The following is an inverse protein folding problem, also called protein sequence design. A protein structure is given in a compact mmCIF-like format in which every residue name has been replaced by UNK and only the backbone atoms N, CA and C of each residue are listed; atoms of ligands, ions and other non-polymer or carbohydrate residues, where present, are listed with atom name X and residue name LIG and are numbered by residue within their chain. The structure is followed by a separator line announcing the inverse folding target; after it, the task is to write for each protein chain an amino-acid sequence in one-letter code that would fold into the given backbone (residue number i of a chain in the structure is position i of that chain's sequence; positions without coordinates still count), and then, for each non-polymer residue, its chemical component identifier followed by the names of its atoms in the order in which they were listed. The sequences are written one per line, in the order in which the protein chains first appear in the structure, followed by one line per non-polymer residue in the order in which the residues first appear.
data_IF_541140484715
#
_entry.id   IF_541140484715
#
_cell.length_a   1.000
_cell.length_b   1.000
_cell.length_c   1.000
_cell.angle_alpha   90.00
_cell.angle_beta   90.00
_cell.angle_gamma   90.00
#
_symmetry.space_group_name_H-M   'P 1'
#
loop_
_entity.id
_entity.type
_entity.pdbx_description
1 polymer ?
#
# COMPACT_ATOMS: atom_id res chain seq x y z
N UNK A 1 -4.52 -19.41 26.25
CA UNK A 1 -4.70 -18.58 24.76
C UNK A 1 -4.68 -16.86 25.91
N UNK A 2 -4.51 -15.93 25.42
CA UNK A 2 -4.87 -14.79 26.25
C UNK A 2 -6.69 -14.00 25.96
N UNK A 3 -7.21 -13.24 26.18
CA UNK A 3 -8.23 -12.28 25.90
C UNK A 3 -8.50 -12.01 24.69
N UNK A 4 -6.92 -11.58 24.21
CA UNK A 4 -6.65 -10.32 23.24
C UNK A 4 -6.62 -11.18 21.86
N UNK A 5 -5.71 -12.49 21.91
CA UNK A 5 -5.87 -13.52 21.29
C UNK A 5 -7.02 -14.16 21.11
N UNK A 6 -7.87 -14.28 21.82
CA UNK A 6 -9.90 -14.56 21.48
C UNK A 6 -10.38 -13.99 20.51
N UNK A 7 -10.16 -12.77 20.99
CA UNK A 7 -10.85 -11.67 20.07
C UNK A 7 -10.25 -11.46 18.92
N UNK A 8 -8.86 -11.64 18.89
CA UNK A 8 -8.50 -11.55 17.28
C UNK A 8 -9.04 -12.77 16.72
N UNK A 9 -8.86 -13.91 17.49
CA UNK A 9 -9.37 -14.93 16.38
C UNK A 9 -10.84 -14.85 15.55
N UNK A 10 -11.56 -14.47 16.44
CA UNK A 10 -13.02 -14.22 16.80
C UNK A 10 -12.87 -13.38 15.50
N UNK A 11 -12.73 -12.31 15.36
CA UNK A 11 -12.50 -11.89 14.26
C UNK A 11 -11.50 -12.30 12.81
N UNK A 12 -10.72 -12.76 12.73
CA UNK A 12 -9.97 -13.29 11.65
C UNK A 12 -11.04 -14.49 11.04
N UNK A 13 -12.07 -14.85 11.56
CA UNK A 13 -12.60 -16.38 11.53
C UNK A 13 -13.96 -15.57 10.24
N UNK A 14 -14.13 -14.42 10.15
CA UNK A 14 -15.00 -13.95 9.48
C UNK A 14 -13.79 -14.00 7.63
N UNK A 15 -14.72 -14.52 6.54
CA UNK A 15 -13.97 -14.44 5.38
C UNK A 15 -14.65 -13.19 4.55
N UNK A 16 -14.43 -12.11 5.53
CA UNK A 16 -14.36 -10.92 4.72
C UNK A 16 -13.75 -10.37 3.32
N UNK A 17 -13.68 -11.36 2.18
CA UNK A 17 -13.54 -11.14 0.95
C UNK A 17 -14.02 -10.38 0.06
N UNK A 18 -14.26 -9.17 -0.25
CA UNK A 18 -14.62 -8.07 -0.69
C UNK A 18 -14.71 -8.10 -2.17
N UNK A 19 -13.53 -8.90 -3.03
CA UNK A 19 -13.26 -8.95 -3.96
C UNK A 19 -14.93 -10.10 -5.02
N UNK A 20 -14.95 -10.53 -3.50
CA UNK A 20 -15.97 -11.98 -4.05
C UNK A 20 -16.96 -11.77 -3.73
N UNK A 21 -18.31 -11.48 -4.86
CA UNK A 21 -19.69 -10.83 -3.96
C UNK A 21 -20.03 -12.31 -3.29
N UNK A 22 -19.93 -13.44 -3.29
CA UNK A 22 -20.49 -14.72 -2.61
C UNK A 22 -20.21 -14.46 -0.86
N UNK A 23 -18.97 -13.52 -0.67
CA UNK A 23 -18.17 -13.04 0.69
C UNK A 23 -19.00 -11.41 1.12
N UNK A 24 -20.22 -11.03 0.58
CA UNK A 24 -20.66 -9.84 0.68
C UNK A 24 -21.28 -9.82 1.86
N UNK A 25 -22.10 -11.01 2.37
CA UNK A 25 -22.47 -11.52 3.85
C UNK A 25 -21.64 -11.37 4.61
N UNK A 26 -20.46 -12.14 4.52
CA UNK A 26 -19.36 -12.59 5.17
C UNK A 26 -18.81 -10.75 5.77
N UNK A 27 -18.64 -9.81 4.94
CA UNK A 27 -18.06 -8.87 4.97
C UNK A 27 -19.34 -8.00 5.55
N UNK A 28 -20.10 -8.01 5.38
CA UNK A 28 -21.58 -7.44 6.42
C UNK A 28 -21.37 -7.98 7.97
N UNK A 29 -21.34 -8.70 8.60
CA UNK A 29 -21.77 -9.51 9.54
C UNK A 29 -20.18 -9.13 10.29
N UNK A 30 -19.17 -8.99 9.42
CA UNK A 30 -17.60 -8.30 9.95
C UNK A 30 -18.00 -7.12 10.81
N UNK A 31 -18.61 -6.70 9.50
CA UNK A 31 -19.02 -4.59 10.31
C UNK A 31 -19.95 -5.40 11.20
N UNK A 32 -20.85 -5.86 11.40
CA UNK A 32 -21.68 -5.92 12.69
C UNK A 32 -21.07 -6.02 13.88
N UNK A 33 -20.29 -6.93 13.82
CA UNK A 33 -19.01 -7.77 15.06
C UNK A 33 -18.48 -6.32 14.79
N UNK A 34 -17.71 -5.85 14.43
CA UNK A 34 -16.80 -4.61 15.05
C UNK A 34 -17.92 -3.53 15.31
N UNK A 35 -19.15 -2.88 14.52
CA UNK A 35 -19.91 -2.48 15.81
C UNK A 35 -20.53 -2.97 17.33
N UNK A 36 -20.78 -4.07 17.55
CA UNK A 36 -20.96 -4.62 18.88
C UNK A 36 -19.44 -4.50 19.59
N UNK A 37 -19.24 -4.81 19.20
CA UNK A 37 -17.38 -4.82 19.92
C UNK A 37 -17.08 -3.37 20.36
N UNK A 38 -17.38 -2.29 19.50
CA UNK A 38 -16.62 -0.78 19.74
C UNK A 38 -17.96 -0.03 20.20
N UNK A 39 -19.36 -0.69 20.40
CA UNK A 39 -20.48 -0.68 21.05
C UNK A 39 -20.01 -0.96 22.75
N UNK A 40 -20.01 -1.82 22.83
CA UNK A 40 -19.41 -3.15 24.22
C UNK A 40 -18.46 -1.64 24.65
N UNK A 41 -17.82 -1.21 24.44
CA UNK A 41 -16.22 -0.83 24.91
C UNK A 41 -16.72 0.50 25.19
N UNK A 42 -17.71 1.30 25.15
CA UNK A 42 -18.67 2.17 25.44
C UNK A 42 -18.36 3.28 24.63
N UNK A 43 -17.71 3.34 23.14
CA UNK A 43 -17.86 3.96 22.46
C UNK A 43 -19.08 4.06 21.26
N UNK A 44 -19.68 5.58 20.59
CA UNK A 44 -20.40 5.20 20.04
C UNK A 44 -20.25 5.40 18.66
N UNK A 45 -20.70 3.86 18.18
CA UNK A 45 -20.73 2.87 17.02
C UNK A 45 -22.10 3.18 16.39
N UNK A 46 -21.26 3.13 14.46
CA UNK A 46 -22.62 3.66 13.70
C UNK A 46 -21.82 2.50 12.41
N UNK A 47 -22.87 1.84 12.01
CA UNK A 47 -22.63 1.29 10.66
C UNK A 47 -22.78 1.83 9.62
N UNK A 48 -22.70 2.65 8.78
CA UNK A 48 -22.81 3.39 8.00
C UNK A 48 -22.54 2.54 6.10
N UNK A 49 -24.21 2.47 5.27
CA UNK A 49 -23.94 2.03 4.07
C UNK A 49 -23.20 2.31 2.74
N UNK A 50 -22.58 2.06 2.51
CA UNK A 50 -22.20 2.41 0.78
C UNK A 50 -22.74 1.90 -0.58
N UNK A 51 -22.73 2.07 -1.48
CA UNK A 51 -22.96 1.49 -2.56
C UNK A 51 -22.34 -0.13 -2.81
N UNK A 52 -21.08 -0.13 -2.32
CA UNK A 52 -20.54 -1.15 -1.81
C UNK A 52 -20.47 -1.85 -0.41
N UNK A 53 -19.59 -2.05 0.06
CA UNK A 53 -19.02 -2.60 1.64
C UNK A 53 -19.28 -1.39 2.42
N UNK A 54 -20.23 -1.64 3.72
CA UNK A 54 -20.51 -0.30 4.54
C UNK A 54 -18.77 -0.30 5.34
N UNK A 55 -18.98 1.03 5.86
CA UNK A 55 -18.12 1.41 6.89
C UNK A 55 -18.57 2.06 8.19
N UNK A 56 -18.10 1.21 9.04
CA UNK A 56 -17.60 1.31 10.53
C UNK A 56 -17.07 2.91 11.04
N UNK A 57 -17.93 3.54 11.69
CA UNK A 57 -17.67 4.59 12.61
C UNK A 57 -17.53 4.20 14.43
N UNK A 58 -16.68 4.94 14.92
CA UNK A 58 -16.76 4.71 15.95
C UNK A 58 -15.89 6.01 16.95
N UNK A 59 -16.68 6.88 18.22
CA UNK A 59 -16.39 7.79 18.90
C UNK A 59 -16.36 7.53 20.05
N UNK A 60 -15.27 8.22 20.84
CA UNK A 60 -15.80 8.51 22.17
C UNK A 60 -16.42 9.76 22.47
N UNK A 61 -16.50 9.96 23.44
CA UNK A 61 -17.59 11.36 24.34
C UNK A 61 -16.42 12.55 23.69
N UNK A 62 -16.87 13.38 22.89
CA UNK A 62 -15.60 14.39 22.70
C UNK A 62 -15.47 15.76 23.69
N UNK A 63 -14.57 15.82 23.87
CA UNK A 63 -13.93 16.70 24.95
C UNK A 63 -13.04 18.03 24.29
N UNK A 64 -13.88 18.97 24.70
CA UNK A 64 -13.44 20.00 23.83
C UNK A 64 -12.01 20.67 24.91
N UNK A 65 -11.14 21.18 23.43
CA UNK A 65 -10.05 21.41 23.77
C UNK A 65 -9.08 20.05 23.41
N UNK A 66 -9.33 19.22 23.54
CA UNK A 66 -8.69 17.66 23.28
C UNK A 66 -7.81 17.54 21.78
N UNK A 67 -6.85 17.02 21.33
CA UNK A 67 -6.79 16.81 19.97
C UNK A 67 -7.74 15.55 19.13
N UNK A 68 -8.47 15.54 18.41
CA UNK A 68 -8.62 14.91 17.73
C UNK A 68 -8.16 14.02 16.84
N UNK A 69 -7.99 12.59 17.30
CA UNK A 69 -7.37 11.48 16.26
C UNK A 69 -7.84 10.63 15.72
N UNK A 70 -8.12 10.35 14.61
CA UNK A 70 -8.75 9.37 14.10
C UNK A 70 -7.50 7.86 14.06
N UNK A 71 -8.19 7.13 13.78
CA UNK A 71 -7.17 5.84 13.99
C UNK A 71 -7.60 4.75 12.47
N UNK A 72 -7.37 4.86 11.19
CA UNK A 72 -7.66 3.97 10.39
C UNK A 72 -7.54 2.55 9.94
N UNK A 73 -8.61 1.55 9.52
CA UNK A 73 -8.23 0.16 9.25
C UNK A 73 -9.28 -0.47 8.65
N UNK A 74 -9.14 -1.67 7.91
CA UNK A 74 -9.70 -1.83 6.60
C UNK A 74 -10.31 -3.62 7.57
N UNK A 75 -11.11 -4.12 7.95
CA UNK A 75 -11.88 -4.97 8.11
C UNK A 75 -12.13 -6.15 6.80
N UNK A 76 -11.72 -5.98 5.38
CA UNK A 76 -12.03 -6.85 4.32
C UNK A 76 -10.46 -7.33 4.31
N UNK A 77 -10.80 -8.77 3.03
CA UNK A 77 -9.41 -9.21 3.09
C UNK A 77 -9.06 -9.72 1.47
N UNK A 78 -8.09 -10.07 1.50
CA UNK A 78 -7.44 -10.58 -0.19
C UNK A 78 -8.20 -12.34 -0.10
N UNK A 79 -8.56 -12.89 -1.56
CA UNK A 79 -9.09 -13.97 -1.66
C UNK A 79 -7.97 -15.01 -1.60
N UNK A 80 -8.36 -16.19 -1.30
CA UNK A 80 -7.29 -17.09 0.03
C UNK A 80 -6.50 -18.14 -1.30
N UNK A 81 -7.13 -18.45 -2.09
CA UNK A 81 -6.76 -18.91 -3.62
C UNK A 81 -4.99 -18.03 -4.34
N UNK A 82 -3.95 -19.50 -4.31
CA UNK A 82 -4.25 -21.19 -4.31
C UNK A 82 -4.53 -22.08 -2.91
N UNK A 83 -5.92 -22.24 -2.33
CA UNK A 83 -5.56 -23.26 -1.19
C UNK A 83 -4.80 -24.07 -1.38
N UNK A 84 -4.85 -25.56 -1.76
CA UNK A 84 -3.45 -26.01 -1.65
C UNK A 84 -2.06 -25.95 -1.32
N UNK A 85 -1.70 -24.57 -1.46
CA UNK A 85 -0.58 -23.89 -0.61
C UNK A 85 -0.68 -23.51 0.98
N UNK A 86 -2.20 -23.91 1.45
CA UNK A 86 -2.05 -23.20 3.06
C UNK A 86 -2.16 -24.61 3.43
N UNK A 87 -0.40 -24.07 4.30
CA UNK A 87 -0.56 -25.35 5.75
C UNK A 87 -2.30 -25.51 6.44
N UNK A 88 -2.69 -24.46 6.81
CA UNK A 88 -3.98 -24.00 8.00
C UNK A 88 -4.93 -24.04 7.24
N UNK A 89 -6.07 -23.92 7.45
CA UNK A 89 -7.32 -23.25 7.13
C UNK A 89 -7.47 -21.48 7.29
N UNK A 90 -7.50 -20.92 6.07
CA UNK A 90 -6.95 -19.44 6.13
C UNK A 90 -8.14 -18.81 7.07
N UNK A 91 -9.31 -18.96 7.61
CA UNK A 91 -10.17 -18.36 8.22
C UNK A 91 -10.14 -19.09 9.66
N UNK A 92 -9.10 -20.29 9.83
CA UNK A 92 -9.20 -21.13 11.27
C UNK A 92 -8.09 -20.66 11.81
N UNK A 93 -7.85 -19.37 12.31
CA UNK A 93 -6.51 -19.43 12.83
C UNK A 93 -5.71 -20.06 14.02
N UNK A 94 -4.69 -20.29 13.74
CA UNK A 94 -3.60 -20.93 14.51
C UNK A 94 -2.67 -20.03 15.28
N UNK A 95 -1.68 -20.60 16.48
CA UNK A 95 -0.57 -19.39 16.82
C UNK A 95 0.22 -20.84 16.85
N UNK A 96 1.84 -20.80 15.97
CA UNK A 96 2.44 -21.57 15.47
C UNK A 96 3.58 -21.03 15.25
N UNK A 97 4.88 -21.62 16.20
CA UNK A 97 6.34 -20.74 15.92
C UNK A 97 6.28 -19.08 16.49
N UNK A 98 5.47 -18.77 17.38
CA UNK A 98 5.05 -17.38 17.82
C UNK A 98 4.61 -16.58 16.79
N UNK A 99 3.59 -16.74 15.99
CA UNK A 99 2.76 -16.51 15.01
C UNK A 99 1.62 -16.68 14.66
N UNK A 100 0.60 -15.81 14.53
CA UNK A 100 -0.56 -16.14 14.37
C UNK A 100 -0.77 -16.28 12.64
N UNK A 101 -0.89 -17.49 12.21
CA UNK A 101 -1.75 -17.54 10.87
C UNK A 101 -2.83 -17.83 10.21
N UNK A 102 -3.48 -16.77 9.57
CA UNK A 102 -4.67 -17.24 8.79
C UNK A 102 -4.68 -16.01 8.10
N UNK A 103 -5.43 -15.68 7.05
CA UNK A 103 -5.96 -14.69 6.46
C UNK A 103 -6.47 -13.40 7.12
N UNK A 104 -5.73 -12.10 6.88
CA UNK A 104 -6.24 -10.57 7.31
C UNK A 104 -5.44 -10.81 8.67
N UNK A 105 -4.38 -11.74 9.20
CA UNK A 105 -3.72 -11.71 10.30
C UNK A 105 -2.73 -10.46 10.43
N UNK A 106 -2.40 -10.56 9.33
CA UNK A 106 -1.63 -9.27 9.33
C UNK A 106 -2.11 -7.78 8.62
N UNK A 107 -2.65 -8.39 7.32
CA UNK A 107 -3.22 -7.53 6.45
C UNK A 107 -4.68 -7.63 6.66
N UNK A 108 -5.81 -6.40 6.98
CA UNK A 108 -5.09 -5.67 8.13
C UNK A 108 -5.83 -6.32 9.34
N UNK A 109 -6.74 -6.78 9.63
CA UNK A 109 -7.15 -7.27 10.78
C UNK A 109 -6.53 -7.51 12.33
N UNK A 110 -5.25 -8.10 12.00
CA UNK A 110 -4.34 -8.28 12.97
C UNK A 110 -4.03 -6.52 13.59
N UNK A 111 -3.60 -5.61 12.79
CA UNK A 111 -2.60 -4.49 13.25
C UNK A 111 -3.72 -3.64 13.41
N UNK A 112 -5.17 -3.92 12.72
CA UNK A 112 -6.37 -2.60 13.01
C UNK A 112 -6.91 -3.39 14.69
N UNK A 113 -6.78 -4.71 14.68
CA UNK A 113 -7.40 -4.67 16.24
C UNK A 113 -6.15 -4.12 17.18
N UNK A 114 -5.03 -4.68 17.18
CA UNK A 114 -4.77 -4.43 17.80
C UNK A 114 -4.56 -2.78 18.86
N UNK A 115 -4.85 -1.53 17.22
CA UNK A 115 -5.18 -0.07 18.12
C UNK A 115 -6.77 -0.37 18.99
N UNK A 116 -7.93 -1.04 18.89
CA UNK A 116 -9.14 -1.23 19.27
C UNK A 116 -8.57 -1.69 20.44
N UNK A 117 -7.82 -3.18 20.73
CA UNK A 117 -7.67 -3.29 22.35
C UNK A 117 -7.01 -2.13 23.13
N UNK A 118 -6.08 -1.55 22.11
CA UNK A 118 -5.05 -0.42 23.03
C UNK A 118 -5.55 0.29 23.82
N UNK A 119 -6.69 1.15 22.44
CA UNK A 119 -8.23 2.05 23.11
C UNK A 119 -9.20 1.50 24.27
N UNK A 120 -9.58 0.30 23.77
CA UNK A 120 -9.80 -0.81 25.63
C UNK A 120 -9.33 -0.91 26.53
N UNK A 121 -7.93 -0.60 26.53
CA UNK A 121 -7.02 -1.01 27.88
C UNK A 121 -6.85 0.52 28.74
N UNK A 122 -6.62 1.32 27.68
CA UNK A 122 -6.59 2.48 28.00
C UNK A 122 -7.89 3.10 28.50
N UNK A 123 -9.07 2.74 28.36
CA UNK A 123 -10.88 2.86 28.71
C UNK A 123 -10.72 2.20 30.21
N UNK A 124 -10.31 0.94 29.88
CA UNK A 124 -10.58 0.07 31.31
C UNK A 124 -9.36 0.83 32.23
N UNK A 125 -8.22 1.33 32.25
CA UNK A 125 -7.07 1.86 33.40
C UNK A 125 -7.22 3.20 33.69
N UNK A 126 -7.99 3.63 32.76
CA UNK A 126 -8.12 5.54 33.03
C UNK A 126 -9.62 5.98 33.37
N UNK A 127 -11.04 5.41 32.48
CA UNK A 127 -12.16 5.51 32.71
C UNK A 127 -12.27 6.94 31.39
N UNK A 128 -11.31 7.29 30.44
CA UNK A 128 -11.55 8.38 29.45
C UNK A 128 -10.14 8.08 28.69
N UNK A 129 -10.15 8.47 27.63
CA UNK A 129 -9.13 8.89 26.56
C UNK A 129 -8.68 10.25 26.44
N UNK A 130 -6.99 10.43 26.48
CA UNK A 130 -6.45 11.64 26.36
C UNK A 130 -6.61 12.49 25.39
N UNK A 131 -7.33 11.89 24.36
CA UNK A 131 -7.93 12.34 23.35
C UNK A 131 -9.46 12.51 22.57
N UNK A 132 -9.87 12.89 22.12
CA UNK A 132 -11.30 12.59 21.07
C UNK A 132 -10.83 11.90 19.65
N UNK A 133 -11.27 10.66 20.25
CA UNK A 133 -11.03 9.47 18.99
C UNK A 133 -11.93 9.32 17.68
N UNK A 134 -12.11 8.94 16.46
CA UNK A 134 -12.66 8.28 15.82
C UNK A 134 -11.98 7.58 14.92
N UNK A 135 -12.58 6.26 15.23
CA UNK A 135 -12.34 4.86 14.11
C UNK A 135 -13.04 4.99 13.14
N UNK A 136 -12.65 4.97 12.25
CA UNK A 136 -12.69 4.33 10.81
C UNK A 136 -12.56 3.28 9.97
N UNK A 137 -13.35 2.38 10.16
CA UNK A 137 -12.87 1.07 9.21
C UNK A 137 -13.87 0.76 8.18
N UNK A 138 -13.41 0.73 7.28
CA UNK A 138 -13.65 0.61 5.86
C UNK A 138 -13.58 -1.17 5.14
N UNK A 139 -14.37 -1.94 4.77
CA UNK A 139 -14.63 -3.29 4.25
C UNK A 139 -14.27 -3.20 2.85
N UNK A 140 -13.12 -2.05 1.81
CA UNK A 140 -13.05 -2.24 0.51
C UNK A 140 -11.86 -1.67 0.00
N UNK A 141 -10.68 -1.92 1.12
CA UNK A 141 -9.84 -1.36 0.65
C UNK A 141 -8.83 -2.09 0.30
N UNK A 142 -9.06 -3.61 -0.46
CA UNK A 142 -8.74 -4.14 -1.07
C UNK A 142 -8.83 -4.68 -2.82
N UNK A 143 -9.85 -3.99 -2.96
CA UNK A 143 -10.10 -3.63 -4.06
C UNK A 143 -10.53 -1.90 -4.54
N UNK A 144 -9.35 -1.67 -3.79
CA UNK A 144 -9.14 -0.25 -3.93
C UNK A 144 -9.96 1.33 -3.29
N UNK A 145 -10.89 1.37 -2.04
CA UNK A 145 -11.82 2.09 -1.69
C UNK A 145 -12.78 2.79 -2.10
N UNK A 146 -13.32 2.15 -3.61
CA UNK A 146 -13.93 2.85 -4.45
C UNK A 146 -14.72 4.01 -3.79
N UNK A 147 -15.67 3.25 -2.66
CA UNK A 147 -16.70 3.79 -1.63
C UNK A 147 -16.50 5.24 -1.26
N UNK A 148 -14.81 4.95 -0.55
CA UNK A 148 -14.49 5.47 0.73
C UNK A 148 -14.57 7.09 0.44
N UNK A 149 -13.42 7.69 -0.90
CA UNK A 149 -13.44 8.91 -0.95
C UNK A 149 -14.40 9.56 -1.24
N UNK A 150 -15.99 9.22 -1.76
CA UNK A 150 -17.25 10.14 -1.40
C UNK A 150 -17.96 9.99 -0.57
N UNK A 151 -17.58 8.78 0.06
CA UNK A 151 -17.94 9.08 2.00
C UNK A 151 -17.51 10.00 2.64
N UNK A 152 -16.43 9.67 2.74
CA UNK A 152 -14.91 11.01 3.42
C UNK A 152 -16.08 12.55 2.29
N UNK A 153 -16.42 12.71 1.65
CA UNK A 153 -16.55 14.30 1.59
C UNK A 153 -17.81 14.53 1.74
N UNK A 154 -18.79 13.19 1.59
CA UNK A 154 -19.72 13.93 2.20
C UNK A 154 -19.70 13.67 4.13
N UNK A 155 -19.17 13.50 4.73
CA UNK A 155 -19.15 13.06 6.26
C UNK A 155 -18.02 13.99 6.72
N UNK A 156 -17.40 15.17 5.41
CA UNK A 156 -16.23 15.88 6.46
C UNK A 156 -16.16 16.67 7.67
N UNK A 157 -17.13 16.97 7.74
CA UNK A 157 -17.36 17.94 8.80
C UNK A 157 -17.00 17.08 9.93
N UNK A 158 -17.88 16.13 10.40
CA UNK A 158 -18.21 15.00 11.45
C UNK A 158 -16.93 14.07 11.36
N UNK A 159 -15.89 13.87 10.09
CA UNK A 159 -14.90 13.39 10.07
C UNK A 159 -13.53 14.08 10.45
N UNK A 160 -13.60 15.23 10.42
CA UNK A 160 -12.57 16.33 11.05
C UNK A 160 -11.75 15.68 12.14
N UNK A 161 -9.97 15.43 12.10
CA UNK A 161 -9.25 15.46 13.01
C UNK A 161 -7.99 16.53 12.59
N UNK A 162 -7.36 16.40 13.77
CA UNK A 162 -5.79 17.15 13.63
C UNK A 162 -4.65 15.80 12.98
N UNK A 163 -4.91 14.48 12.79
CA UNK A 163 -4.21 13.42 12.72
C UNK A 163 -4.52 12.21 12.27
N UNK A 164 -4.44 11.53 11.80
CA UNK A 164 -4.80 10.19 11.39
C UNK A 164 -3.53 9.06 11.77
N UNK A 165 -3.90 8.46 12.02
CA UNK A 165 -2.86 7.22 12.52
C UNK A 165 -3.49 5.68 11.64
N UNK A 166 -2.52 4.66 11.17
CA UNK A 166 -2.95 3.75 10.01
C UNK A 166 -1.17 2.47 10.77
N UNK A 167 -2.33 1.53 11.28
CA UNK A 167 -1.06 0.22 10.77
C UNK A 167 -1.21 -0.41 10.10
N UNK A 168 -0.88 -0.49 8.64
CA UNK A 168 -1.22 -1.00 7.52
C UNK A 168 0.27 -0.81 6.65
N UNK A 169 1.28 -1.15 7.38
CA UNK A 169 2.69 -1.03 6.82
C UNK A 169 3.41 -1.71 7.63
N UNK A 170 4.59 -1.91 7.20
CA UNK A 170 5.88 -2.73 7.36
C UNK A 170 6.77 -2.40 8.61
N UNK A 171 7.54 -3.31 9.53
CA UNK A 171 8.71 -2.93 9.97
C UNK A 171 9.59 -3.37 9.09
N UNK A 172 10.92 -2.42 8.95
CA UNK A 172 11.82 -3.04 8.27
C UNK A 172 12.63 -4.25 8.60
N UNK A 173 12.59 -4.42 9.86
CA UNK A 173 13.13 -5.58 10.32
C UNK A 173 12.24 -5.82 11.88
N UNK A 174 12.71 -7.56 12.43
CA UNK A 174 12.32 -7.67 13.77
C UNK A 174 12.59 -6.75 14.67
N UNK A 175 12.18 -6.13 15.52
CA UNK A 175 12.55 -5.07 16.65
C UNK A 175 12.72 -3.74 16.08
N UNK A 176 12.80 -3.84 15.05
CA UNK A 176 13.86 -2.28 14.87
C UNK A 176 12.11 -1.62 14.31
N UNK A 177 11.69 -0.55 15.24
CA UNK A 177 10.20 0.12 15.13
C UNK A 177 10.64 1.13 14.08
N UNK A 178 9.09 1.36 13.00
CA UNK A 178 9.36 1.98 11.90
C UNK A 178 8.50 2.65 11.74
N UNK A 179 8.57 3.77 11.56
CA UNK A 179 7.55 5.40 10.68
C UNK A 179 8.10 5.83 9.54
N UNK A 180 6.90 5.30 8.80
CA UNK A 180 6.20 5.66 7.27
C UNK A 180 6.16 7.26 7.51
N UNK A 181 6.53 7.69 6.32
CA UNK A 181 6.01 8.88 5.95
C UNK A 181 6.13 9.22 4.69
N UNK A 182 6.52 8.29 3.91
CA UNK A 182 5.69 8.42 2.26
C UNK A 182 5.89 6.96 1.22
N UNK A 183 5.05 7.27 0.12
CA UNK A 183 4.49 6.30 -0.12
C UNK A 183 4.87 7.01 -1.68
N UNK A 184 5.19 5.77 -2.48
CA UNK A 184 5.22 5.86 -4.30
C UNK A 184 3.84 5.84 -4.56
N UNK A 185 3.54 7.13 -5.75
CA UNK A 185 2.18 7.15 -5.98
C UNK A 185 2.46 6.20 -7.38
N UNK A 186 1.75 5.86 -8.17
CA UNK A 186 1.63 5.15 -9.23
C UNK A 186 0.95 5.90 -10.88
N UNK A 187 1.00 5.01 -11.77
CA UNK A 187 0.15 5.46 -13.60
C UNK A 187 0.63 4.40 -13.77
N UNK A 188 -0.49 3.85 -14.68
CA UNK A 188 -0.26 2.68 -15.19
C UNK A 188 -0.98 2.78 -16.75
N UNK A 189 0.00 2.37 -18.13
CA UNK A 189 -1.01 2.17 -19.47
C UNK A 189 -0.14 0.74 -20.03
N UNK A 190 -1.16 0.62 -21.00
CA UNK A 190 -1.64 -0.55 -21.97
C UNK A 190 -0.94 -0.16 -23.24
N UNK A 191 -0.38 -0.49 -23.97
CA UNK A 191 0.03 0.29 -25.38
C UNK A 191 -0.09 -1.25 -26.20
N UNK A 192 -0.26 -1.15 -27.57
CA UNK A 192 -0.71 -2.48 -28.91
C UNK A 192 -0.28 -1.41 -30.02
N UNK A 193 0.75 -2.45 -30.60
CA UNK A 193 1.74 -1.93 -31.55
C UNK A 193 0.95 -3.08 -32.97
N UNK A 194 0.99 -1.73 -33.79
CA UNK A 194 -0.38 -2.98 -34.52
C UNK A 194 0.56 -2.33 -36.27
N UNK A 195 0.50 -3.88 -36.50
CA UNK A 195 1.30 -3.92 -37.87
C UNK A 195 0.68 -3.86 -39.28
N UNK A 196 0.80 -5.18 -39.93
CA UNK A 196 0.53 -6.02 -41.19
C UNK A 196 -1.08 -6.31 -40.71
N UNK A 197 -2.09 -6.07 -41.39
CA UNK A 197 -3.58 -6.44 -41.41
C UNK A 197 -3.77 -8.05 -40.81
N UNK A 198 -3.00 -9.29 -41.20
CA UNK A 198 -3.14 -10.20 -40.66
C UNK A 198 -1.28 -11.01 -40.46
N UNK A 199 -1.38 -11.39 -39.68
CA UNK A 199 -0.27 -12.52 -39.48
C UNK A 199 0.74 -12.89 -40.95
N UNK A 200 1.88 -12.84 -41.46
CA UNK A 200 2.54 -13.21 -42.29
C UNK A 200 3.94 -13.90 -42.64
N UNK A 201 3.68 -14.76 -43.50
CA UNK A 201 5.23 -15.45 -43.81
C UNK A 201 6.29 -14.64 -43.66
N UNK A 202 7.36 -14.68 -42.09
CA UNK A 202 8.39 -14.01 -42.49
C UNK A 202 10.24 -14.18 -43.28
N UNK A 203 8.97 -15.27 -43.93
CA UNK A 203 10.53 -15.44 -45.01
C UNK A 203 9.71 -14.91 -46.71
N UNK A 204 8.66 -14.30 -46.76
CA UNK A 204 8.20 -14.11 -47.37
C UNK A 204 8.23 -12.06 -47.59
N UNK A 205 7.86 -11.97 -46.53
CA UNK A 205 7.36 -10.47 -46.23
C UNK A 205 8.51 -9.84 -45.03
N UNK A 206 9.42 -10.82 -44.23
CA UNK A 206 10.54 -10.08 -44.25
C UNK A 206 11.28 -8.86 -44.65
N UNK A 207 11.67 -7.80 -43.58
CA UNK A 207 12.65 -7.06 -44.87
C UNK A 207 11.45 -5.57 -45.50
N UNK A 208 10.12 -6.43 -45.43
CA UNK A 208 9.18 -5.47 -46.52
C UNK A 208 8.22 -5.12 -45.49
N UNK A 209 8.24 -5.61 -44.22
CA UNK A 209 7.45 -4.46 -43.43
C UNK A 209 7.20 -4.55 -41.77
N UNK A 210 7.33 -3.62 -40.94
CA UNK A 210 7.81 -3.41 -39.83
C UNK A 210 7.11 -4.06 -39.00
N UNK A 211 8.35 -5.18 -38.20
CA UNK A 211 7.64 -6.35 -37.52
C UNK A 211 6.98 -5.24 -35.82
N UNK A 212 5.69 -6.09 -35.62
CA UNK A 212 5.44 -5.48 -34.33
C UNK A 212 5.67 -5.76 -32.88
N UNK A 213 6.62 -6.70 -32.85
CA UNK A 213 7.39 -7.13 -31.99
C UNK A 213 8.75 -6.15 -31.35
N UNK A 214 9.40 -6.23 -33.34
CA UNK A 214 10.49 -5.25 -33.51
C UNK A 214 10.49 -3.55 -33.00
N UNK A 215 9.07 -3.40 -33.54
CA UNK A 215 8.62 -1.91 -33.14
C UNK A 215 8.45 -1.80 -31.23
N UNK A 216 7.90 -2.79 -30.64
CA UNK A 216 7.63 -3.25 -29.35
C UNK A 216 8.95 -3.12 -28.34
N UNK A 217 9.87 -3.97 -29.06
CA UNK A 217 11.29 -4.10 -28.30
C UNK A 217 12.25 -2.53 -28.49
N UNK A 218 11.72 -1.70 -29.07
CA UNK A 218 12.41 -0.70 -29.72
C UNK A 218 11.76 0.64 -28.74
N UNK A 219 10.40 -0.05 -28.68
CA UNK A 219 9.55 1.42 -27.70
C UNK A 219 10.37 1.01 -26.29
N UNK A 220 9.91 -0.34 -25.87
CA UNK A 220 10.38 -0.93 -24.35
C UNK A 220 11.62 -0.42 -24.14
N UNK A 221 12.88 -0.25 -24.64
CA UNK A 221 14.51 0.20 -24.90
C UNK A 221 14.29 1.82 -25.07
N UNK A 222 13.57 2.27 -25.32
CA UNK A 222 13.68 3.81 -25.06
C UNK A 222 13.13 4.32 -23.98
N UNK A 223 12.70 3.20 -22.95
CA UNK A 223 12.06 3.99 -21.92
C UNK A 223 13.13 4.50 -20.74
N UNK A 224 14.24 3.53 -20.99
CA UNK A 224 15.58 3.58 -20.10
C UNK A 224 16.65 3.86 -20.93
N UNK A 225 17.88 5.08 -20.67
CA UNK A 225 19.16 5.35 -20.60
C UNK A 225 19.91 4.00 -20.25
N UNK A 226 21.37 4.00 -20.64
CA UNK A 226 22.19 2.85 -20.13
C UNK A 226 22.27 2.59 -18.35
N UNK A 227 22.28 3.82 -17.66
CA UNK A 227 22.58 4.05 -16.43
C UNK A 227 20.98 3.83 -15.75
N UNK A 228 20.06 3.12 -16.42
CA UNK A 228 19.23 3.27 -15.25
C UNK A 228 18.24 4.73 -15.44
N UNK A 229 18.36 5.31 -15.86
CA UNK A 229 17.69 7.03 -16.02
C UNK A 229 16.44 6.93 -16.86
N UNK A 230 15.19 6.97 -16.53
CA UNK A 230 13.98 7.01 -17.41
C UNK A 230 14.00 7.97 -18.56
N UNK A 231 14.38 7.75 -19.93
CA UNK A 231 14.85 8.55 -20.46
C UNK A 231 13.30 9.48 -21.59
N UNK A 232 12.31 9.19 -20.72
CA UNK A 232 11.12 9.96 -20.98
C UNK A 232 11.17 11.77 -20.55
N UNK A 233 11.31 12.50 -21.75
CA UNK A 233 11.44 14.32 -21.74
C UNK A 233 10.59 14.51 -20.27
N UNK A 234 11.28 15.44 -19.63
CA UNK A 234 10.14 16.06 -18.36
C UNK A 234 10.04 14.63 -17.20
N UNK A 235 10.21 13.76 -17.42
CA UNK A 235 10.15 12.88 -15.87
C UNK A 235 10.16 12.94 -15.13
N UNK A 236 11.38 13.66 -14.74
CA UNK A 236 11.97 13.82 -13.41
C UNK A 236 11.82 15.67 -12.91
N UNK A 237 11.27 16.52 -14.13
CA UNK A 237 10.85 17.82 -13.76
C UNK A 237 10.60 18.40 -12.40
N UNK A 238 9.31 17.46 -11.97
CA UNK A 238 8.66 17.76 -10.49
C UNK A 238 9.69 16.72 -9.32
N UNK A 239 10.28 16.11 -10.01
CA UNK A 239 11.01 15.27 -8.39
C UNK A 239 11.77 15.64 -7.88
N UNK A 240 11.45 16.01 -6.10
CA UNK A 240 11.84 17.29 -5.73
C UNK A 240 13.59 16.35 -5.23
N UNK A 241 14.12 16.93 -4.14
CA UNK A 241 15.46 16.61 -4.01
C UNK A 241 15.38 16.31 -2.57
N UNK A 242 15.87 15.19 -1.57
CA UNK A 242 15.88 14.67 -0.14
C UNK A 242 16.22 16.10 0.57
N UNK A 243 15.52 15.73 1.20
CA UNK A 243 15.95 16.70 2.63
C UNK A 243 17.03 16.45 3.14
N UNK A 244 17.74 17.29 3.68
CA UNK A 244 19.03 17.29 4.23
C UNK A 244 19.12 16.11 5.52
N UNK A 245 18.32 15.93 6.13
CA UNK A 245 18.02 14.85 7.47
C UNK A 245 18.12 13.64 6.74
N UNK A 246 17.64 13.19 5.47
CA UNK A 246 17.12 12.18 4.96
C UNK A 246 17.98 11.16 5.09
N UNK A 247 19.69 11.46 4.35
CA UNK A 247 20.77 10.79 3.76
C UNK A 247 21.13 10.15 5.08
N UNK A 248 21.23 10.93 6.08
CA UNK A 248 21.76 10.19 7.67
C UNK A 248 20.50 9.33 8.50
N UNK A 249 19.61 9.83 7.74
CA UNK A 249 18.43 8.99 8.63
C UNK A 249 18.24 7.12 8.09
N UNK A 250 17.97 7.40 6.82
CA UNK A 250 18.32 6.12 5.92
C UNK A 250 19.71 5.49 6.17
N UNK A 251 20.85 6.02 6.21
CA UNK A 251 22.33 5.24 6.57
C UNK A 251 22.02 4.36 7.73
N UNK A 252 20.76 5.01 8.87
CA UNK A 252 20.61 4.16 10.40
C UNK A 252 19.80 2.83 9.82
N UNK A 253 19.07 2.92 8.67
CA UNK A 253 17.92 1.53 8.37
C UNK A 253 18.90 0.03 8.36
N UNK A 254 18.74 -0.49 8.69
CA UNK A 254 20.01 -1.67 9.25
C UNK A 254 19.25 -2.60 8.26
N UNK A 255 18.98 -2.37 7.28
CA UNK A 255 18.45 -3.21 5.60
C UNK A 255 19.35 -2.68 4.37
N UNK A 256 20.42 -3.12 3.97
CA UNK A 256 21.08 -3.01 3.07
C UNK A 256 21.35 -3.76 1.61
N UNK A 257 21.74 -3.66 0.87
CA UNK A 257 21.85 -4.65 -0.40
C UNK A 257 22.14 -5.69 -0.73
N UNK A 258 22.83 -6.37 0.46
CA UNK A 258 22.87 -7.72 0.41
C UNK A 258 21.58 -7.88 0.86
N UNK A 259 21.06 -7.62 1.54
CA UNK A 259 19.28 -8.03 2.57
C UNK A 259 18.69 -8.00 1.40
N UNK A 260 18.21 -7.36 0.31
CA UNK A 260 17.82 -6.86 -1.03
C UNK A 260 17.94 -7.86 -1.75
N UNK A 261 19.26 -8.40 -2.11
CA UNK A 261 20.00 -9.71 -2.76
C UNK A 261 18.78 -11.16 -2.39
N UNK A 262 19.18 -11.06 -1.06
CA UNK A 262 18.69 -12.22 -0.18
C UNK A 262 17.13 -12.43 -0.51
N UNK A 263 16.83 -11.26 -0.38
CA UNK A 263 15.09 -11.42 -0.30
C UNK A 263 14.25 -11.61 -2.03
N UNK A 264 14.93 -10.88 -3.08
CA UNK A 264 14.71 -10.86 -4.25
C UNK A 264 15.17 -12.56 -5.36
N UNK A 265 16.47 -12.87 -4.98
CA UNK A 265 17.09 -13.68 -4.68
C UNK A 265 17.80 -13.37 -6.41
N UNK A 266 17.90 -12.42 -6.76
CA UNK A 266 18.55 -11.50 -8.21
C UNK A 266 19.97 -11.67 -7.86
N UNK A 267 20.57 -12.07 -9.33
CA UNK A 267 22.09 -11.92 -9.16
C UNK A 267 22.62 -10.95 -8.93
N UNK A 268 22.26 -9.39 -8.68
CA UNK A 268 22.66 -8.29 -8.89
C UNK A 268 21.43 -7.33 -8.52
N UNK A 269 21.62 -5.99 -7.94
CA UNK A 269 20.99 -4.60 -7.94
C UNK A 269 21.17 -4.35 -9.07
N UNK A 270 19.84 -3.48 -9.67
CA UNK A 270 20.20 -2.53 -10.92
C UNK A 270 19.09 -1.49 -10.36
N UNK A 271 19.11 -0.61 -10.80
CA UNK A 271 18.23 0.80 -11.47
C UNK A 271 19.21 1.88 -11.29
N UNK A 272 18.38 3.06 -11.27
CA UNK A 272 19.26 4.27 -11.42
C UNK A 272 20.51 4.62 -10.81
N UNK A 273 21.48 5.02 -11.69
CA UNK A 273 23.13 5.31 -11.22
C UNK A 273 23.19 6.58 -10.41
N UNK A 274 23.91 6.58 -9.47
CA UNK A 274 24.25 7.12 -8.15
C UNK A 274 23.48 7.66 -7.22
N UNK A 275 22.67 6.56 -6.91
CA UNK A 275 21.61 6.58 -6.18
C UNK A 275 21.63 5.44 -4.76
N UNK A 276 21.52 5.25 -3.98
CA UNK A 276 21.72 3.95 -3.01
C UNK A 276 20.42 3.08 -3.54
N UNK A 277 20.40 1.93 -2.86
CA UNK A 277 19.14 0.98 -3.16
C UNK A 277 17.76 1.44 -2.48
N UNK A 278 18.29 2.19 -1.42
CA UNK A 278 17.18 3.06 -0.44
C UNK A 278 16.90 4.18 -1.22
N UNK A 279 17.35 4.71 -1.87
CA UNK A 279 16.84 6.08 -2.19
C UNK A 279 15.87 5.63 -3.99
N UNK A 280 16.60 4.61 -4.63
CA UNK A 280 15.92 4.12 -5.52
C UNK A 280 14.52 3.59 -5.54
N UNK A 281 14.63 3.06 -4.08
CA UNK A 281 12.94 2.72 -3.71
C UNK A 281 12.08 3.60 -3.62
N UNK A 282 12.65 4.68 -2.71
CA UNK A 282 11.96 5.62 -1.47
C UNK A 282 11.73 6.96 -2.24
N UNK A 283 12.76 7.33 -3.28
CA UNK A 283 13.13 8.63 -3.42
C UNK A 283 12.97 9.17 -4.99
N UNK A 284 12.76 7.77 -5.47
CA UNK A 284 13.32 7.67 -7.40
C UNK A 284 12.22 7.54 -8.00
N UNK A 285 11.90 8.03 -9.08
CA UNK A 285 10.44 7.36 -10.24
C UNK A 285 11.14 6.52 -10.50
N UNK A 286 10.10 5.52 -11.00
CA UNK A 286 10.32 4.14 -12.14
C UNK A 286 9.66 4.07 -13.29
N UNK A 287 10.10 3.33 -14.20
CA UNK A 287 9.17 2.63 -15.15
C UNK A 287 9.55 1.45 -15.54
N UNK A 288 8.60 0.46 -15.44
CA UNK A 288 8.66 -1.24 -15.18
C UNK A 288 7.79 -1.45 -16.28
N UNK A 289 8.78 -2.81 -16.52
CA UNK A 289 7.35 -3.37 -17.93
C UNK A 289 6.69 -5.11 -17.22
N UNK A 290 5.52 -4.46 -17.11
CA UNK A 290 4.75 -5.19 -15.98
C UNK A 290 4.61 -6.98 -17.38
N UNK A 291 4.17 -6.38 -18.49
CA UNK A 291 4.04 -7.47 -19.47
C UNK A 291 4.20 -7.54 -20.63
N UNK A 292 4.34 -8.18 -21.86
CA UNK A 292 5.47 -8.30 -23.10
C UNK A 292 4.87 -8.78 -24.13
N UNK A 293 3.86 -9.43 -25.09
CA UNK A 293 3.54 -10.39 -25.66
C UNK A 293 3.41 -9.99 -27.22
N UNK A 294 3.50 -10.69 -28.37
CA UNK A 294 3.32 -10.64 -29.64
C UNK A 294 4.24 -11.63 -29.89
N UNK A 295 3.70 -12.36 -31.42
CA UNK A 295 4.55 -13.12 -32.11
C UNK A 295 4.10 -14.97 -31.63
N UNK A 296 4.20 -15.69 -31.93
CA UNK A 296 4.18 -17.26 -32.10
C UNK A 296 4.73 -17.53 -30.19
N UNK A 297 3.53 -18.12 -29.46
CA UNK A 297 3.93 -18.32 -28.22
C UNK A 297 4.23 -19.92 -27.67
N UNK A 298 3.75 -20.82 -28.95
CA UNK A 298 3.53 -22.18 -28.61
C UNK A 298 4.82 -22.78 -28.77
N UNK A 299 4.96 -24.19 -28.31
CA UNK A 299 6.08 -24.99 -28.71
C UNK A 299 6.27 -25.50 -30.05
N UNK A 300 7.78 -25.26 -30.26
CA UNK A 300 8.33 -24.94 -31.79
C UNK A 300 8.50 -23.47 -32.04
N UNK A 301 8.75 -23.72 -33.82
CA UNK A 301 8.82 -22.52 -34.21
C UNK A 301 7.93 -22.59 -35.33
N UNK A 302 7.27 -21.32 -35.59
CA UNK A 302 6.66 -20.36 -36.26
C UNK A 302 7.24 -19.43 -37.31
N UNK A 303 7.45 -19.34 -38.28
CA UNK A 303 7.71 -18.12 -39.45
C UNK A 303 7.02 -16.93 -39.46
N UNK A 304 6.92 -16.37 -38.35
CA UNK A 304 6.07 -15.22 -38.60
C UNK A 304 6.18 -13.66 -38.24
N UNK A 305 5.64 -13.12 -38.71
CA UNK A 305 5.73 -11.56 -38.86
C UNK A 305 3.89 -11.41 -37.99
N UNK A 306 4.08 -11.35 -36.69
CA UNK A 306 2.29 -11.23 -36.41
C UNK A 306 1.74 -9.71 -36.76
N UNK A 307 0.77 -9.62 -36.21
CA UNK A 307 -0.62 -8.53 -36.97
C UNK A 307 -0.29 -7.60 -35.49
N UNK A 308 0.32 -7.77 -34.49
CA UNK A 308 0.22 -7.01 -33.47
C UNK A 308 1.15 -7.42 -32.02
N UNK A 309 1.61 -6.29 -31.67
CA UNK A 309 2.31 -6.82 -30.09
C UNK A 309 1.91 -5.49 -29.15
N UNK A 310 2.09 -5.86 -27.96
CA UNK A 310 0.89 -5.44 -26.72
C UNK A 310 2.26 -5.31 -25.44
N UNK A 311 2.21 -4.55 -24.45
CA UNK A 311 2.98 -4.52 -23.57
C UNK A 311 2.38 -4.04 -22.50
N UNK A 312 2.06 -4.22 -20.80
CA UNK A 312 2.15 -3.37 -20.21
C UNK A 312 3.03 -2.86 -19.33
N UNK A 313 2.93 -1.16 -18.41
CA UNK A 313 3.43 -0.38 -18.16
C UNK A 313 2.83 -0.29 -16.72
N UNK A 314 3.95 0.41 -15.30
CA UNK A 314 3.92 0.81 -14.38
C UNK A 314 4.87 1.95 -13.75
N UNK A 315 4.32 3.11 -13.65
CA UNK A 315 5.34 4.12 -13.38
C UNK A 315 5.26 4.23 -11.71
N UNK A 316 6.36 4.09 -11.39
CA UNK A 316 6.07 4.23 -9.65
C UNK A 316 6.78 5.87 -9.46
N UNK A 317 5.86 6.62 -9.19
CA UNK A 317 5.91 7.82 -9.08
C UNK A 317 6.81 8.64 -7.60
N UNK A 318 7.27 9.77 -7.20
CA UNK A 318 7.82 10.56 -6.06
C UNK A 318 6.71 11.52 -5.96
N UNK A 319 6.65 11.98 -4.53
CA UNK A 319 6.12 13.48 -4.17
C UNK A 319 5.97 14.55 -5.32
N UNK A 320 5.24 14.82 -5.67
CA UNK A 320 5.61 15.66 -6.20
C UNK A 320 5.13 16.25 -8.14
N UNK A 321 5.49 14.76 -8.43
CA UNK A 321 4.84 14.19 -9.76
C UNK A 321 3.28 14.16 -9.86
N UNK A 322 2.98 14.86 -10.74
CA UNK A 322 1.64 14.55 -11.38
C UNK A 322 0.97 13.19 -12.35
N UNK A 323 0.31 12.48 -11.65
CA UNK A 323 0.27 10.76 -12.19
C UNK A 323 0.10 11.29 -14.19
N UNK A 324 -1.23 12.51 -14.11
CA UNK A 324 -1.65 12.28 -15.38
C UNK A 324 -0.50 13.09 -16.08
N UNK A 325 0.06 14.31 -15.73
CA UNK A 325 1.37 14.73 -16.22
C UNK A 325 1.93 14.28 -16.82
N UNK A 326 2.64 13.09 -15.90
CA UNK A 326 3.42 11.72 -16.13
C UNK A 326 2.87 10.76 -17.22
N UNK A 327 1.69 10.46 -17.15
CA UNK A 327 1.47 9.67 -18.40
C UNK A 327 1.29 10.44 -19.78
N UNK A 328 0.83 11.50 -19.79
CA UNK A 328 1.06 12.51 -21.05
C UNK A 328 2.07 12.64 -21.92
N UNK A 329 3.73 12.69 -20.57
CA UNK A 329 5.12 12.87 -21.26
C UNK A 329 5.36 11.50 -22.11
N UNK A 330 4.62 9.99 -21.07
CA UNK A 330 5.35 8.82 -21.60
C UNK A 330 4.28 8.68 -22.82
N UNK A 331 3.21 9.16 -22.85
CA UNK A 331 2.96 8.87 -23.96
C UNK A 331 3.26 9.73 -25.37
N UNK A 332 3.91 10.93 -24.75
CA UNK A 332 4.26 11.91 -26.67
C UNK A 332 5.45 10.90 -26.48
N UNK A 333 6.57 10.48 -25.76
CA UNK A 333 7.76 9.69 -25.48
C UNK A 333 7.66 8.28 -26.66
N UNK A 334 6.44 7.78 -26.19
CA UNK A 334 5.74 6.88 -26.68
C UNK A 334 5.76 6.86 -28.17
N UNK A 335 4.63 8.29 -28.47
CA UNK A 335 4.83 8.43 -29.57
C UNK A 335 5.72 8.71 -30.77
N UNK A 336 6.75 9.78 -30.14
CA UNK A 336 7.95 10.06 -31.02
C UNK A 336 9.10 9.12 -30.81
N UNK A 337 8.73 7.87 -30.63
CA UNK A 337 10.14 6.51 -30.84
C UNK A 337 8.88 5.52 -31.16
N UNK A 338 7.96 5.85 -31.95
CA UNK A 338 6.94 4.57 -32.96
C UNK A 338 7.54 4.60 -33.72
N UNK A 339 8.49 3.87 -34.33
CA UNK A 339 8.74 3.40 -35.92
C UNK A 339 7.67 4.07 -37.06
N UNK A 340 8.18 4.42 -38.14
CA UNK A 340 7.23 3.93 -39.47
C UNK A 340 6.63 2.70 -39.89
N UNK A 341 5.47 3.05 -40.16
CA UNK A 341 5.36 1.25 -40.78
C UNK A 341 4.10 0.42 -39.65
N UNK A 342 4.22 1.22 -38.75
CA UNK A 342 2.84 0.40 -37.46
C UNK A 342 1.98 1.69 -36.82
N UNK A 343 0.96 1.40 -36.36
CA UNK A 343 0.21 2.64 -35.55
C UNK A 343 0.39 1.88 -33.53
N UNK A 344 0.41 2.67 -33.08
CA UNK A 344 0.36 2.80 -31.18
C UNK A 344 -1.01 3.40 -31.95
N UNK A 345 -1.25 2.31 -30.30
CA UNK A 345 -2.57 2.33 -29.58
C UNK A 345 -2.24 2.15 -28.15
N UNK A 346 -2.77 3.50 -27.05
CA UNK A 346 -2.11 3.30 -25.73
C UNK A 346 -3.90 3.55 -25.06
N UNK A 347 -3.43 2.51 -24.28
CA UNK A 347 -4.94 2.56 -23.16
C UNK A 347 -4.39 3.04 -21.83
N UNK A 348 -5.11 3.73 -21.18
CA UNK A 348 -4.46 4.73 -19.66
C UNK A 348 -5.51 3.45 -18.83
N UNK A 349 -4.20 3.40 -17.69
CA UNK A 349 -4.54 2.36 -16.69
C UNK A 349 -5.60 3.53 -15.24
N UNK A 350 -5.15 2.82 -14.46
CA UNK A 350 -5.32 3.35 -12.75
C UNK A 350 -4.07 4.33 -12.76
N UNK A 351 -4.68 5.42 -11.75
CA UNK A 351 -3.46 6.30 -11.21
C UNK A 351 -3.74 6.86 -9.67
N UNK A 352 -2.60 6.71 -8.84
CA UNK A 352 -2.85 7.58 -7.62
C UNK A 352 -1.63 8.24 -7.51
N UNK A 353 -1.67 9.20 -6.79
CA UNK A 353 -0.32 9.97 -6.15
C UNK A 353 0.45 9.58 -5.41
N UNK A 354 1.67 10.16 -5.16
CA UNK A 354 2.34 9.85 -4.12
C UNK A 354 1.90 10.61 -2.93
N UNK A 355 2.29 10.63 -1.79
CA UNK A 355 2.25 10.93 -0.12
C UNK A 355 3.79 11.27 0.31
N UNK A 356 3.59 12.49 0.82
CA UNK A 356 4.37 12.66 1.97
C UNK A 356 4.24 13.83 3.30
N UNK A 357 4.26 12.74 4.69
CA UNK A 357 4.43 14.16 5.44
C UNK A 357 5.31 14.12 5.72
N UNK A 358 5.39 15.15 7.30
CA UNK A 358 6.63 15.52 7.70
C UNK A 358 6.95 14.54 8.67
N UNK A 359 7.79 13.98 9.21
CA UNK A 359 8.29 13.12 10.44
C UNK A 359 8.74 13.94 11.45
N UNK A 360 9.19 15.29 11.11
CA UNK A 360 9.45 16.17 12.27
C UNK A 360 8.62 17.39 12.70
N UNK A 361 7.33 17.02 12.01
CA UNK A 361 6.08 17.53 12.67
C UNK A 361 5.96 17.59 14.07
N UNK A 362 5.27 18.04 15.05
CA UNK A 362 4.99 17.55 16.54
C UNK A 362 4.16 16.24 16.35
N UNK A 363 3.40 16.17 15.60
CA UNK A 363 2.72 14.49 15.24
C UNK A 363 3.42 13.68 14.88
N UNK A 364 4.45 13.85 13.84
CA UNK A 364 5.49 12.75 14.03
C UNK A 364 6.58 12.61 15.25
N UNK A 365 6.47 13.73 15.69
CA UNK A 365 7.55 13.35 16.57
C UNK A 365 6.83 12.74 18.13
N UNK A 366 5.82 13.15 18.18
CA UNK A 366 5.24 11.75 19.65
C UNK A 366 4.73 11.10 18.46
N UNK A 367 4.83 10.48 17.83
CA UNK A 367 5.02 9.23 17.23
C UNK A 367 6.09 8.49 17.56
N UNK A 368 7.30 9.41 16.65
CA UNK A 368 8.23 8.42 17.33
C UNK A 368 8.73 8.23 18.76
N UNK A 369 8.09 9.30 20.12
CA UNK A 369 8.48 8.98 20.97
C UNK A 369 7.49 7.51 21.42
N UNK A 370 6.28 7.78 21.02
CA UNK A 370 5.54 6.04 21.49
C UNK A 370 5.99 4.93 20.37
N UNK A 371 6.45 4.86 19.31
CA UNK A 371 7.56 3.79 19.12
C UNK A 371 8.58 3.72 19.86
N UNK A 372 9.49 4.77 19.96
CA UNK A 372 10.46 4.31 20.87
C UNK A 372 10.55 3.67 22.43
N UNK A 373 9.10 4.25 23.13
CA UNK A 373 8.57 3.80 24.08
C UNK A 373 8.35 2.80 23.92
N UNK A 374 7.55 2.00 23.18
CA UNK A 374 6.92 0.74 23.07
C UNK A 374 7.64 -0.46 22.79
N UNK A 375 8.73 -0.20 21.68
CA UNK A 375 10.01 -0.80 21.59
C UNK A 375 11.08 -0.80 22.02
N UNK A 376 11.41 -0.33 23.27
CA UNK A 376 13.08 0.41 23.47
C UNK A 376 13.99 0.91 22.60
N UNK A 377 13.79 1.32 21.89
CA UNK A 377 14.81 1.57 20.71
C UNK A 377 14.13 3.06 19.84
N UNK A 378 15.05 3.52 19.09
CA UNK A 378 14.78 4.60 18.56
C UNK A 378 13.92 4.49 17.22
N UNK A 379 13.01 4.72 16.28
CA UNK A 379 11.98 4.42 15.39
C UNK A 379 13.54 4.75 13.93
N UNK A 380 13.27 3.97 13.18
CA UNK A 380 13.86 4.35 11.80
C UNK A 380 12.79 4.96 10.79
N UNK A 381 12.88 6.02 10.24
CA UNK A 381 11.95 7.05 9.25
C UNK A 381 12.51 6.31 8.04
N UNK A 382 11.15 5.66 7.29
CA UNK A 382 10.97 5.23 6.10
C UNK A 382 9.98 6.19 5.25
N UNK A 383 10.32 6.00 3.97
CA UNK A 383 9.74 5.68 2.92
C UNK A 383 9.16 4.60 2.31
N UNK A 384 7.96 4.17 1.48
CA UNK A 384 7.46 3.22 1.08
C UNK A 384 7.02 2.89 -0.49
N UNK A 385 7.77 2.16 -1.14
CA UNK A 385 7.63 1.42 -2.32
C UNK A 385 6.10 1.51 -3.03
N UNK A 386 5.34 1.28 -2.22
CA UNK A 386 4.06 0.49 -2.17
C UNK A 386 3.15 1.71 -2.15
N UNK A 387 1.85 1.90 -2.53
CA UNK A 387 0.69 3.00 -2.76
C UNK A 387 -0.49 2.47 -2.09
N UNK A 388 -0.94 3.39 -1.02
CA UNK A 388 -1.86 3.53 -0.07
C UNK A 388 -3.01 4.28 -0.58
N UNK A 389 -3.43 4.33 -1.75
CA UNK A 389 -4.57 5.05 -2.30
C UNK A 389 -5.35 6.15 -1.31
N UNK A 390 -6.02 5.48 -0.41
CA UNK A 390 -6.59 5.92 1.16
C UNK A 390 -6.43 7.55 1.49
N UNK A 391 -4.58 7.03 1.57
CA UNK A 391 -4.21 7.80 2.17
C UNK A 391 -4.15 9.34 1.66
N UNK A 392 -3.82 9.54 0.47
CA UNK A 392 -3.69 10.77 -0.12
C UNK A 392 -5.28 11.40 -0.14
N UNK A 393 -6.53 10.64 -0.29
CA UNK A 393 -7.53 10.76 -0.05
C UNK A 393 -7.84 11.61 1.38
N UNK A 394 -7.18 10.76 2.35
CA UNK A 394 -7.44 11.68 3.75
C UNK A 394 -7.18 13.25 3.56
N UNK A 395 -5.48 13.26 3.14
CA UNK A 395 -4.87 14.58 2.84
C UNK A 395 -5.92 15.47 2.10
N UNK A 396 -6.15 14.92 0.64
CA UNK A 396 -7.42 16.04 0.16
C UNK A 396 -8.73 16.17 0.70
N UNK A 397 -8.80 15.00 1.40
CA UNK A 397 -10.70 15.63 1.86
C UNK A 397 -10.65 16.23 2.98
N UNK A 398 -9.33 15.48 4.25
CA UNK A 398 -9.66 16.45 5.57
C UNK A 398 -8.66 16.96 5.72
N UNK A 399 -7.91 17.11 4.71
CA UNK A 399 -6.74 18.03 5.18
C UNK A 399 -5.71 17.65 6.21
N UNK A 400 -5.75 16.42 6.91
CA UNK A 400 -4.84 15.46 7.70
C UNK A 400 -4.24 14.80 7.19
N UNK A 401 -2.58 14.83 7.93
CA UNK A 401 -1.99 14.06 7.40
C UNK A 401 -1.49 12.48 8.85
N UNK A 402 -1.12 11.34 7.53
CA UNK A 402 -1.34 10.60 8.16
C UNK A 402 0.30 9.63 8.65
N UNK A 403 -0.09 9.25 9.80
CA UNK A 403 1.36 8.31 10.39
C UNK A 403 1.03 7.27 10.48
N UNK A 404 1.93 6.77 9.79
CA UNK A 404 2.28 5.18 9.10
C UNK A 404 2.92 4.43 10.17
N UNK A 405 2.46 3.57 10.95
CA UNK A 405 2.87 2.95 12.23
C UNK A 405 3.02 1.41 11.78
N UNK A 406 4.18 1.07 11.11
CA UNK A 406 4.90 -0.26 10.63
C UNK A 406 4.60 -1.43 11.81
N UNK A 407 4.05 -2.80 11.60
CA UNK A 407 4.07 -3.45 12.91
C UNK A 407 3.95 -5.18 11.74
N UNK A 408 4.10 -5.36 10.30
CA UNK A 408 3.84 -6.19 9.67
C UNK A 408 5.51 -6.85 9.55
N UNK A 409 5.80 -7.65 9.72
CA UNK A 409 7.65 -8.11 9.43
C UNK A 409 7.33 -8.78 7.91
N UNK A 410 8.86 -8.34 7.46
CA UNK A 410 9.18 -8.86 5.55
C UNK A 410 8.52 -10.14 5.48
N UNK A 411 8.41 -11.34 6.27
CA UNK A 411 8.08 -12.21 5.92
C UNK A 411 6.46 -12.71 6.14
N UNK A 412 6.18 -11.81 6.51
CA UNK A 412 4.55 -11.96 7.08
C UNK A 412 3.79 -12.71 6.03
N UNK A 413 4.04 -12.85 4.70
CA UNK A 413 3.27 -13.12 3.20
C UNK A 413 2.13 -12.24 2.79
N UNK A 414 2.04 -11.34 3.01
CA UNK A 414 0.92 -10.46 2.72
C UNK A 414 0.51 -10.97 1.41
N UNK A 415 -1.06 -10.69 1.30
CA UNK A 415 -1.67 -11.44 -0.02
C UNK A 415 -1.23 -12.92 -1.07
N UNK A 416 -0.45 -13.38 0.19
CA UNK A 416 0.09 -14.63 -0.48
C UNK A 416 -0.74 -15.96 0.78
N UNK A 417 -0.61 -17.37 0.28
CA UNK A 417 -0.73 -18.51 1.28
C UNK A 417 0.14 -18.88 2.53
N UNK A 418 -0.69 -18.54 3.54
CA UNK A 418 0.34 -18.42 4.97
C UNK A 418 0.51 -17.40 5.34
N UNK A 419 -0.22 -16.43 5.36
CA UNK A 419 -0.04 -15.24 5.63
C UNK A 419 -0.18 -15.22 7.18
N UNK A 420 0.97 -14.67 7.68
CA UNK A 420 1.21 -14.83 9.08
C UNK A 420 1.87 -13.47 10.43
N UNK A 421 1.25 -12.95 11.11
CA UNK A 421 1.30 -12.25 12.27
C UNK A 421 1.61 -12.74 13.56
N UNK A 422 3.20 -11.38 14.02
CA UNK A 422 3.90 -11.56 14.70
C UNK A 422 3.16 -11.77 16.66
N UNK A 423 3.08 -12.65 17.03
CA UNK A 423 2.43 -12.41 18.38
C UNK A 423 2.95 -11.15 19.25
N UNK A 424 4.60 -11.25 19.69
CA UNK A 424 4.80 -10.14 19.58
C UNK A 424 4.58 -8.74 19.60
N UNK A 425 4.48 -8.41 17.93
CA UNK A 425 4.32 -7.41 17.29
C UNK A 425 2.62 -7.20 17.59
N UNK A 426 1.90 -8.03 17.65
CA UNK A 426 0.64 -7.77 17.87
C UNK A 426 0.23 -7.30 19.47
N UNK A 427 1.14 -7.95 20.38
CA UNK A 427 1.28 -6.95 21.93
C UNK A 427 1.66 -6.07 21.18
N UNK A 428 2.74 -5.93 21.29
CA UNK A 428 3.25 -4.40 21.20
C UNK A 428 2.53 -3.40 20.23
N UNK A 429 1.72 -3.82 19.54
CA UNK A 429 1.11 -3.09 18.82
C UNK A 429 -0.54 -2.25 19.77
N UNK A 430 -0.79 -3.23 20.75
CA UNK A 430 -1.60 -2.85 21.68
C UNK A 430 -0.93 -1.97 22.69
N UNK A 431 0.02 -1.87 22.59
CA UNK A 431 0.84 -1.15 23.97
C UNK A 431 1.59 0.36 23.18
N UNK A 432 1.52 0.16 22.02
CA UNK A 432 1.91 1.19 21.28
C UNK A 432 0.52 2.33 21.23
N UNK A 433 -0.59 1.55 20.52
CA UNK A 433 -1.54 2.18 21.05
C UNK A 433 -1.78 3.40 22.02
N UNK A 434 -1.58 3.23 23.20
CA UNK A 434 -1.77 3.12 23.84
C UNK A 434 -0.70 4.70 24.69
N UNK A 435 0.44 4.33 24.09
CA UNK A 435 1.66 5.45 24.09
C UNK A 435 1.13 6.21 22.91
N UNK A 436 0.72 6.11 21.77
CA UNK A 436 0.64 6.71 21.28
C UNK A 436 -0.77 8.36 21.37
N UNK A 437 -1.90 7.53 22.05
CA UNK A 437 -2.93 8.24 22.47
C UNK A 437 -2.00 9.12 23.39
N UNK A 438 -1.70 9.03 24.44
CA UNK A 438 -0.63 9.82 25.33
C UNK A 438 -0.04 11.07 24.46
N UNK A 439 0.84 10.76 24.02
CA UNK A 439 2.08 11.53 23.14
C UNK A 439 1.35 12.43 22.23
N UNK A 440 0.46 12.15 21.73
CA UNK A 440 -0.82 12.87 20.76
C UNK A 440 -1.48 13.90 21.76
N UNK A 441 -1.99 13.60 22.63
CA UNK A 441 -2.47 14.50 23.58
C UNK A 441 -1.84 15.77 24.13
N UNK A 442 0.08 15.11 24.11
CA UNK A 442 0.43 16.14 24.47
C UNK A 442 1.02 17.02 23.03
N UNK A 443 0.39 17.22 21.60
CA UNK A 443 0.73 18.13 20.90
C UNK A 443 -0.91 19.17 20.94
N UNK A 444 -0.57 20.39 21.54
CA UNK A 444 -1.85 21.36 20.94
C UNK A 444 -2.17 21.17 20.12
N UNK A 445 -3.53 21.03 20.26
CA UNK A 445 -4.72 21.26 19.28
C UNK A 445 -4.56 23.20 18.44
#
# INVERSE_FOLDING_TARGET
MTPHLESLFSFLRFPSISTDSRHRGDVRACADWLHDRLTGMGLDATVHETPGHPVVIARNTHQPGRPTVMIYGHYDVQPVDPLDLWDTKPFDPVIRDGRIWGRGSTDNKGQMWAHVLGVGETLARHGSLPVNLIFLFEGEEEIGSINLGAFLEANRADLACDIIAVSDTGMVAPGVPTLGYGLRGITCCEITVHGPASDLHSGVYGGCVMNPVTAMARLIASLHNPDGHVAVPGFYDAVRPLADWEPAAWAKVPVGDADYLAQTGSPALFGEAGYSTLERLWARPTAEVNGCGGGYQGEGSKTVLPARAMAKFSFRLVPDQDPDDILAKVEAHLRAHTPPGVRLEIHRGHSGDAYLADPQSPHGKAAQRALARTFGSEPVLIREGGSIPIINTFKKVLGADTLMLGLALPDCRIHAPNENFAVDNFEAGIRLNAALLEELATVGG
#
